data_IF_849635097904
#
_entry.id   IF_849635097904
#
_cell.length_a   1.000
_cell.length_b   1.000
_cell.length_c   1.000
_cell.angle_alpha   90.00
_cell.angle_beta   90.00
_cell.angle_gamma   90.00
#
_symmetry.space_group_name_H-M   'P 1'
#
loop_
_entity.id
_entity.type
_entity.pdbx_description
1 polymer ?
#
# COMPACT_ATOMS: atom_id res chain seq x y z
N UNK A 1 -35.14 2.42 -3.67
CA UNK A 1 -33.25 2.61 -4.06
C UNK A 1 -32.42 3.08 -2.90
N UNK A 2 -32.78 4.33 -3.00
CA UNK A 2 -31.67 5.14 -2.07
C UNK A 2 -31.25 4.50 -0.74
N UNK A 3 -32.36 3.90 0.16
CA UNK A 3 -32.40 2.85 1.59
C UNK A 3 -32.03 1.41 1.17
N UNK A 4 -31.47 1.14 0.48
CA UNK A 4 -30.84 -0.02 -0.26
C UNK A 4 -29.47 0.13 -0.04
N UNK A 5 -28.83 1.56 -1.19
CA UNK A 5 -27.52 2.08 -1.29
C UNK A 5 -27.03 2.36 0.12
N UNK A 6 -27.97 2.45 1.39
CA UNK A 6 -27.53 3.18 2.34
C UNK A 6 -27.08 1.95 3.38
N UNK A 7 -27.92 0.87 2.96
CA UNK A 7 -27.50 -0.23 4.49
C UNK A 7 -26.47 -0.97 3.66
N UNK A 8 -25.97 -0.94 2.11
CA UNK A 8 -25.00 -1.68 1.78
C UNK A 8 -23.86 -0.80 2.04
N UNK A 9 -23.94 -0.03 1.83
CA UNK A 9 -22.79 1.03 2.34
C UNK A 9 -22.50 1.01 3.78
N UNK A 10 -23.34 1.25 4.39
CA UNK A 10 -22.91 1.17 5.93
C UNK A 10 -22.39 -0.42 6.07
N UNK A 11 -22.99 -1.18 5.48
CA UNK A 11 -22.18 -2.82 5.89
C UNK A 11 -20.84 -3.25 5.23
N UNK A 12 -20.49 -2.41 4.42
CA UNK A 12 -18.89 -1.93 3.93
C UNK A 12 -18.21 -1.52 5.02
N UNK A 13 -18.47 -0.57 5.85
CA UNK A 13 -17.82 -0.42 6.90
C UNK A 13 -17.45 -0.98 8.12
N UNK A 14 -18.56 -2.39 8.56
CA UNK A 14 -17.99 -3.55 9.82
C UNK A 14 -17.45 -4.49 9.19
N UNK A 15 -16.98 -4.95 7.47
CA UNK A 15 -16.77 -5.37 7.22
C UNK A 15 -15.26 -5.39 6.65
N UNK A 16 -14.56 -4.18 6.57
CA UNK A 16 -13.14 -3.59 6.36
C UNK A 16 -12.74 -3.85 7.85
N UNK A 17 -13.08 -2.94 8.91
CA UNK A 17 -13.03 -2.94 10.05
C UNK A 17 -12.59 -4.64 10.36
N UNK A 18 -13.62 -5.62 10.06
CA UNK A 18 -13.27 -6.96 10.43
C UNK A 18 -11.75 -7.02 9.50
N UNK A 19 -11.33 -7.09 8.58
CA UNK A 19 -10.32 -7.34 7.53
C UNK A 19 -9.36 -6.78 8.41
N UNK A 20 -9.43 -5.80 8.60
CA UNK A 20 -7.90 -4.85 9.27
C UNK A 20 -7.76 -5.31 10.70
N UNK A 21 -9.12 -5.49 11.51
CA UNK A 21 -8.16 -6.21 12.60
C UNK A 21 -7.75 -7.53 12.48
N UNK A 22 -8.27 -8.25 11.91
CA UNK A 22 -7.65 -9.34 11.20
C UNK A 22 -6.49 -9.50 10.69
N UNK A 23 -6.27 -8.41 9.62
CA UNK A 23 -4.91 -7.86 9.05
C UNK A 23 -3.55 -7.48 10.29
N UNK A 24 -4.67 -6.70 10.84
CA UNK A 24 -3.71 -6.49 12.44
C UNK A 24 -2.99 -7.32 13.37
N UNK A 25 -3.73 -8.58 13.75
CA UNK A 25 -3.60 -9.73 14.33
C UNK A 25 -2.60 -10.37 13.60
N UNK A 26 -2.79 -10.84 12.73
CA UNK A 26 -1.84 -11.32 11.54
C UNK A 26 -0.48 -10.96 11.78
N UNK A 27 -0.38 -9.44 12.04
CA UNK A 27 1.01 -8.81 11.57
C UNK A 27 1.44 -8.68 13.52
N UNK A 28 0.66 -8.42 14.02
CA UNK A 28 1.16 -9.21 15.69
C UNK A 28 1.23 -10.61 15.85
N UNK A 29 0.69 -11.17 15.19
CA UNK A 29 1.22 -12.85 15.57
C UNK A 29 2.35 -13.76 15.28
N UNK A 30 2.57 -13.28 13.80
CA UNK A 30 3.49 -13.56 12.89
C UNK A 30 5.16 -13.29 13.65
N UNK A 31 5.50 -14.77 13.79
CA UNK A 31 6.99 -14.25 14.42
C UNK A 31 7.93 -13.71 13.92
N UNK A 32 8.37 -13.10 14.54
CA UNK A 32 9.27 -11.87 13.11
C UNK A 32 8.85 -11.04 12.66
N UNK A 33 8.54 -10.09 13.65
CA UNK A 33 7.96 -9.07 12.94
C UNK A 33 8.59 -7.92 12.07
N UNK A 34 8.50 -6.57 11.35
CA UNK A 34 9.10 -5.73 10.04
C UNK A 34 10.63 -5.88 11.12
N UNK A 35 10.33 -5.21 12.54
CA UNK A 35 11.71 -4.50 13.10
C UNK A 35 12.70 -5.53 13.20
N UNK A 36 12.10 -6.95 13.39
CA UNK A 36 12.87 -7.71 13.75
C UNK A 36 13.92 -8.29 12.71
N UNK A 37 13.17 -8.42 11.37
CA UNK A 37 13.11 -8.85 9.86
C UNK A 37 14.18 -8.34 9.62
N UNK A 38 14.67 -6.70 9.94
CA UNK A 38 15.50 -5.52 9.58
C UNK A 38 16.78 -5.58 10.47
N UNK A 39 16.07 -5.66 11.58
CA UNK A 39 17.44 -6.95 12.85
C UNK A 39 18.26 -7.73 12.30
N UNK A 40 17.47 -8.73 11.87
CA UNK A 40 18.16 -10.13 11.59
C UNK A 40 18.72 -9.77 9.88
N UNK A 41 18.29 -9.10 9.46
CA UNK A 41 19.52 -8.48 7.95
C UNK A 41 20.78 -8.31 8.20
N UNK A 42 20.13 -6.79 9.20
CA UNK A 42 21.55 -6.36 8.95
C UNK A 42 22.90 -7.86 10.23
N UNK A 43 22.55 -7.31 10.96
CA UNK A 43 23.13 -8.76 11.73
C UNK A 43 23.56 -9.99 10.78
N UNK A 44 22.91 -10.31 9.61
CA UNK A 44 23.46 -11.53 8.71
C UNK A 44 24.01 -10.94 8.23
N UNK A 45 23.97 -10.01 7.93
CA UNK A 45 24.71 -8.87 6.80
C UNK A 45 26.62 -8.54 7.10
N UNK A 46 26.73 -8.04 8.67
CA UNK A 46 27.81 -8.42 9.52
C UNK A 46 28.38 -9.22 9.96
N UNK A 47 27.36 -10.64 10.36
CA UNK A 47 28.26 -12.28 10.45
C UNK A 47 27.75 -11.89 9.08
N UNK A 48 28.26 -12.40 7.70
CA UNK A 48 28.42 -12.91 6.56
C UNK A 48 30.01 -11.77 6.28
N UNK A 49 30.30 -10.66 6.40
CA UNK A 49 31.28 -9.89 6.42
C UNK A 49 32.30 -10.02 7.32
N UNK A 50 32.40 -10.37 8.43
CA UNK A 50 32.74 -11.44 9.73
C UNK A 50 33.51 -12.39 9.73
N UNK A 51 33.05 -13.31 8.76
CA UNK A 51 33.38 -14.79 8.34
C UNK A 51 34.46 -14.61 6.76
N UNK A 52 33.97 -14.04 5.91
CA UNK A 52 35.00 -13.65 5.15
C UNK A 52 36.20 -12.94 5.47
N UNK A 53 35.84 -11.79 6.57
CA UNK A 53 37.47 -10.51 6.59
C UNK A 53 38.18 -12.15 7.93
N UNK A 54 37.44 -12.67 8.21
CA UNK A 54 38.29 -13.79 9.41
C UNK A 54 38.92 -14.78 8.56
N UNK A 55 39.08 -14.68 7.11
CA UNK A 55 39.33 -16.23 6.33
C UNK A 55 41.18 -15.54 5.85
N UNK A 56 41.49 -14.76 6.36
CA UNK A 56 42.87 -14.25 5.79
C UNK A 56 43.32 -13.61 6.18
N UNK A 57 44.26 -14.08 7.20
CA UNK A 57 46.08 -13.30 7.51
C UNK A 57 45.55 -13.07 9.20
N UNK A 58 46.05 -13.89 10.38
CA UNK A 58 46.21 -13.16 11.75
C UNK A 58 47.39 -11.71 11.61
N UNK A 59 46.74 -10.89 11.68
CA UNK A 59 47.20 -9.79 11.87
C UNK A 59 46.72 -9.02 13.21
N UNK A 60 47.25 -9.76 14.42
CA UNK A 60 47.24 -8.96 16.15
C UNK A 60 47.31 -8.26 16.21
N UNK A 61 46.39 -7.33 15.79
CA UNK A 61 45.82 -5.80 16.32
C UNK A 61 45.35 -5.72 17.64
N UNK A 62 45.92 -6.00 18.51
CA UNK A 62 45.71 -5.62 20.34
C UNK A 62 44.65 -4.29 20.04
N UNK A 63 43.56 -4.49 20.96
CA UNK A 63 42.69 -3.61 20.85
C UNK A 63 41.17 -3.29 19.91
N UNK A 64 40.73 -4.58 18.94
CA UNK A 64 39.57 -4.27 18.38
C UNK A 64 38.56 -5.37 19.32
N UNK A 65 37.70 -4.61 20.40
CA UNK A 65 36.56 -5.37 20.68
C UNK A 65 36.01 -6.31 19.28
N UNK A 66 35.72 -7.42 19.27
CA UNK A 66 34.99 -8.04 17.94
C UNK A 66 33.75 -8.08 18.43
N UNK A 67 32.95 -6.87 17.81
CA UNK A 67 31.74 -6.18 17.87
C UNK A 67 30.74 -7.64 17.10
N UNK A 68 31.03 -8.84 15.99
CA UNK A 68 30.69 -9.47 15.56
C UNK A 68 29.36 -10.70 17.23
N UNK A 69 30.16 -10.10 18.34
CA UNK A 69 29.04 -10.68 19.56
C UNK A 69 28.19 -10.26 19.91
N UNK A 70 28.16 -8.91 19.72
CA UNK A 70 27.37 -8.33 20.67
C UNK A 70 26.66 -8.19 19.84
N UNK A 71 25.28 -8.20 19.71
CA UNK A 71 24.24 -7.87 18.71
C UNK A 71 23.87 -6.06 19.01
N UNK A 72 23.57 -6.10 17.55
CA UNK A 72 23.08 -4.05 17.45
C UNK A 72 22.57 -3.61 18.74
N UNK A 73 24.08 -2.27 18.70
CA UNK A 73 23.92 -1.43 20.18
C UNK A 73 22.52 -1.31 20.29
N UNK A 74 21.63 -1.53 21.52
CA UNK A 74 20.45 -0.60 21.52
C UNK A 74 19.77 0.31 21.29
N UNK A 75 20.99 1.48 21.30
CA UNK A 75 20.34 2.58 20.77
C UNK A 75 20.19 2.56 19.17
N UNK A 76 20.68 1.76 18.44
CA UNK A 76 19.94 1.89 16.94
C UNK A 76 18.94 0.82 16.68
N UNK A 77 18.38 -0.12 17.52
CA UNK A 77 17.20 -1.02 17.97
C UNK A 77 16.32 -0.22 18.22
N UNK A 78 16.12 1.03 19.22
CA UNK A 78 15.35 1.74 19.32
C UNK A 78 14.92 2.59 18.36
N UNK A 79 15.79 3.20 17.67
CA UNK A 79 15.76 3.75 16.24
C UNK A 79 15.34 3.34 15.07
N UNK A 80 15.09 1.94 14.94
CA UNK A 80 14.95 1.30 13.85
C UNK A 80 13.48 0.70 14.31
N UNK A 81 13.15 0.50 15.62
CA UNK A 81 12.14 0.70 16.40
C UNK A 81 11.15 2.03 16.33
N UNK A 82 11.65 3.02 16.79
CA UNK A 82 11.01 4.50 15.99
C UNK A 82 10.41 4.57 14.64
N UNK A 83 11.46 4.74 14.08
CA UNK A 83 11.25 4.48 12.38
C UNK A 83 10.09 3.44 11.53
N UNK A 84 9.76 2.62 12.63
CA UNK A 84 8.77 1.56 11.99
C UNK A 84 7.34 2.27 13.12
N UNK A 85 7.69 2.93 14.45
CA UNK A 85 6.18 3.01 15.04
C UNK A 85 5.94 1.82 15.50
N UNK A 86 6.67 1.09 16.24
CA UNK A 86 6.84 0.27 16.67
C UNK A 86 6.59 0.15 18.30
N UNK A 87 7.15 1.62 18.53
CA UNK A 87 7.09 1.90 19.89
C UNK A 87 5.90 2.64 20.36
N UNK A 88 4.59 2.40 19.89
CA UNK A 88 3.82 3.29 19.79
C UNK A 88 2.56 1.53 20.61
N UNK A 89 1.65 2.25 21.38
CA UNK A 89 0.72 1.21 21.98
C UNK A 89 0.09 0.84 20.96
N UNK A 90 -0.30 -0.96 21.34
CA UNK A 90 -1.15 -1.59 19.83
C UNK A 90 -2.32 -1.03 19.61
N UNK A 91 -3.24 -0.17 20.23
CA UNK A 91 -3.80 0.62 19.87
C UNK A 91 -3.79 1.74 19.08
N UNK A 92 -2.64 2.54 18.81
CA UNK A 92 -2.12 3.47 18.35
C UNK A 92 -2.07 3.09 16.79
N UNK A 93 -1.77 1.49 16.65
CA UNK A 93 -0.68 1.45 15.62
C UNK A 93 -2.06 0.48 14.84
N UNK A 94 -3.06 0.31 15.23
CA UNK A 94 -4.20 -0.05 14.70
C UNK A 94 -5.08 1.20 14.39
N UNK A 95 -4.72 2.28 14.88
CA UNK A 95 -5.45 3.59 14.42
C UNK A 95 -4.75 4.05 13.17
N UNK A 96 -3.73 4.37 13.05
CA UNK A 96 -2.57 4.37 11.87
C UNK A 96 -3.01 3.67 10.75
N UNK A 97 -2.80 2.41 11.45
CA UNK A 97 -3.32 1.13 10.34
C UNK A 97 -4.69 1.50 9.32
N UNK A 98 -5.76 1.56 10.26
CA UNK A 98 -6.94 2.13 9.76
C UNK A 98 -6.66 3.48 8.79
N UNK A 99 -5.47 4.37 9.20
CA UNK A 99 -5.81 6.07 8.37
C UNK A 99 -5.19 5.83 7.43
N UNK A 100 -3.89 4.71 7.61
CA UNK A 100 -3.35 4.61 6.25
C UNK A 100 -4.34 3.64 4.91
N UNK A 101 -5.12 2.77 5.86
CA UNK A 101 -6.01 1.80 4.99
C UNK A 101 -7.42 2.90 4.01
N UNK A 102 -7.51 3.97 5.23
CA UNK A 102 -8.96 4.67 4.79
C UNK A 102 -8.31 5.92 3.53
N UNK A 103 -7.26 5.80 3.40
CA UNK A 103 -6.91 6.05 1.94
C UNK A 103 -7.28 5.68 1.12
N UNK A 104 -8.03 4.88 0.51
CA UNK A 104 -8.50 4.57 -0.63
C UNK A 104 -8.13 5.31 -1.87
N UNK A 105 -7.36 4.84 -3.23
CA UNK A 105 -7.43 5.58 -3.91
C UNK A 105 -8.60 5.16 -5.08
N UNK A 106 -9.67 6.22 -4.73
CA UNK A 106 -10.84 6.08 -5.68
C UNK A 106 -10.45 6.75 -7.00
N UNK A 107 -9.41 6.75 -7.80
CA UNK A 107 -8.87 7.17 -8.80
C UNK A 107 -8.64 6.24 -9.24
N UNK A 108 -7.58 5.08 -8.57
CA UNK A 108 -7.00 3.81 -9.44
C UNK A 108 -8.50 2.93 -9.06
N UNK A 109 -9.38 2.66 -8.57
CA UNK A 109 -10.37 1.88 -8.10
C UNK A 109 -11.50 2.23 -9.52
N UNK A 110 -11.89 3.80 -9.44
CA UNK A 110 -12.42 3.76 -11.40
C UNK A 110 -11.55 3.64 -12.35
N UNK A 111 -10.30 3.87 -12.90
CA UNK A 111 -9.63 3.78 -13.64
C UNK A 111 -9.45 1.99 -13.80
N UNK A 112 -9.84 1.25 -12.61
CA UNK A 112 -9.50 -0.18 -12.66
C UNK A 112 -10.87 -0.61 -13.68
N UNK A 113 -12.23 -0.89 -12.91
CA UNK A 113 -13.29 -1.07 -13.15
C UNK A 113 -13.63 -0.31 -14.70
N UNK A 114 -13.35 0.84 -15.28
CA UNK A 114 -13.68 1.07 -16.33
C UNK A 114 -13.09 0.50 -17.41
N UNK A 115 -11.08 0.28 -16.84
CA UNK A 115 -10.59 -1.09 -17.79
C UNK A 115 -11.04 -1.97 -17.97
N UNK A 116 -11.67 -2.76 -16.83
CA UNK A 116 -12.41 -3.81 -16.72
C UNK A 116 -13.57 -3.70 -18.30
N UNK A 117 -14.48 -3.20 -17.63
CA UNK A 117 -15.35 -2.03 -18.72
C UNK A 117 -14.84 -2.30 -20.28
N UNK A 118 -13.75 -1.87 -20.35
CA UNK A 118 -13.13 -1.88 -21.49
C UNK A 118 -13.03 -2.85 -22.26
N UNK A 119 -12.87 -3.59 -21.55
CA UNK A 119 -12.02 -5.45 -21.99
C UNK A 119 -13.75 -6.28 -22.24
N UNK A 120 -14.49 -5.66 -21.86
CA UNK A 120 -15.57 -6.38 -21.92
C UNK A 120 -16.54 -7.36 -21.24
N UNK A 121 -15.85 -6.71 -19.86
CA UNK A 121 -16.51 -7.60 -18.68
C UNK A 121 -17.01 -6.50 -17.66
N UNK A 122 -17.63 -4.99 -18.21
CA UNK A 122 -18.56 -3.94 -17.66
C UNK A 122 -19.93 -4.89 -17.66
N UNK A 123 -21.04 -3.96 -16.97
CA UNK A 123 -22.30 -4.48 -17.28
C UNK A 123 -23.08 -4.54 -18.52
N UNK A 124 -23.78 -5.23 -18.82
CA UNK A 124 -24.60 -5.43 -19.83
C UNK A 124 -25.23 -3.97 -20.51
N UNK A 125 -25.28 -3.88 -21.75
CA UNK A 125 -26.27 -2.97 -22.09
C UNK A 125 -28.12 -3.08 -21.37
N UNK A 126 -28.53 -1.92 -21.00
CA UNK A 126 -28.46 -0.64 -21.20
C UNK A 126 -27.62 0.48 -20.10
N UNK A 127 -26.92 -0.48 -19.53
CA UNK A 127 -25.80 0.50 -18.58
C UNK A 127 -24.71 0.82 -18.73
N UNK A 128 -24.92 2.27 -18.91
CA UNK A 128 -23.99 3.46 -19.37
C UNK A 128 -22.60 3.90 -18.79
N UNK A 129 -21.33 2.51 -18.61
CA UNK A 129 -20.38 2.36 -17.88
C UNK A 129 -19.74 3.31 -18.99
N UNK A 130 -18.67 4.10 -17.98
CA UNK A 130 -17.91 4.35 -18.98
C UNK A 130 -16.52 4.15 -19.88
N UNK A 131 -15.79 2.89 -19.66
CA UNK A 131 -15.38 2.02 -19.69
C UNK A 131 -16.36 1.45 -21.47
N UNK A 132 -17.23 0.81 -21.62
CA UNK A 132 -18.08 -0.12 -22.29
C UNK A 132 -18.32 1.45 -23.35
N UNK A 133 -18.21 2.53 -22.91
CA UNK A 133 -18.63 3.45 -23.68
C UNK A 133 -17.84 4.02 -24.58
N UNK A 134 -15.94 3.87 -24.44
CA UNK A 134 -14.95 3.94 -24.79
C UNK A 134 -15.03 2.92 -25.81
N UNK A 135 -15.11 1.97 -25.07
CA UNK A 135 -14.65 0.54 -25.83
C UNK A 135 -16.05 0.85 -27.26
N UNK A 136 -17.10 0.94 -27.24
CA UNK A 136 -18.08 0.84 -28.38
C UNK A 136 -18.07 1.75 -29.19
N UNK A 137 -17.90 2.64 -28.58
CA UNK A 137 -17.09 4.24 -29.53
C UNK A 137 -16.04 4.27 -30.43
N UNK A 138 -15.03 3.29 -30.32
CA UNK A 138 -13.82 2.71 -31.35
C UNK A 138 -14.53 2.42 -32.38
N UNK A 139 -15.52 2.38 -32.59
CA UNK A 139 -16.37 1.72 -34.24
C UNK A 139 -16.71 2.89 -34.83
N UNK A 140 -16.74 3.93 -34.32
CA UNK A 140 -17.00 5.53 -34.72
C UNK A 140 -16.42 6.53 -34.93
N UNK A 141 -14.61 5.87 -34.76
CA UNK A 141 -13.59 6.89 -34.84
C UNK A 141 -13.40 7.54 -35.75
N UNK A 142 -13.91 6.53 -36.84
CA UNK A 142 -13.49 7.35 -38.11
C UNK A 142 -14.56 8.38 -38.33
N UNK A 143 -16.01 8.46 -38.26
CA UNK A 143 -17.43 8.94 -38.49
C UNK A 143 -17.47 9.90 -37.41
N UNK A 144 -17.25 9.31 -36.28
CA UNK A 144 -18.20 10.27 -35.29
C UNK A 144 -16.78 10.05 -33.98
N UNK A 145 -15.59 10.71 -33.96
CA UNK A 145 -14.79 10.36 -32.85
C UNK A 145 -14.94 10.60 -31.44
N UNK A 146 -15.80 11.94 -31.36
CA UNK A 146 -16.12 12.53 -30.06
C UNK A 146 -17.14 11.14 -28.97
N UNK A 147 -17.40 10.37 -29.79
CA UNK A 147 -18.48 9.59 -29.22
C UNK A 147 -17.29 8.36 -28.34
N UNK A 148 -15.78 8.61 -28.72
CA UNK A 148 -15.47 8.08 -28.18
C UNK A 148 -14.26 9.07 -27.08
N UNK A 149 -13.82 10.01 -27.38
CA UNK A 149 -12.83 11.02 -27.06
C UNK A 149 -14.07 11.54 -25.56
N UNK A 150 -15.04 12.00 -25.77
CA UNK A 150 -15.61 12.54 -24.83
C UNK A 150 -15.76 11.25 -23.42
N UNK A 151 -16.44 10.58 -23.23
CA UNK A 151 -16.36 9.68 -22.21
C UNK A 151 -14.52 9.46 -21.42
N UNK A 152 -14.06 9.53 -22.37
CA UNK A 152 -12.08 8.79 -22.51
C UNK A 152 -11.58 10.14 -21.71
N UNK A 153 -11.77 11.67 -21.98
CA UNK A 153 -11.46 12.81 -21.25
C UNK A 153 -11.84 13.22 -20.31
N UNK A 154 -13.40 12.78 -20.37
CA UNK A 154 -14.07 12.33 -19.24
C UNK A 154 -13.71 12.10 -17.53
N UNK A 155 -13.67 10.54 -17.60
CA UNK A 155 -12.78 9.48 -17.31
C UNK A 155 -11.39 10.42 -16.83
N UNK A 156 -10.79 10.78 -18.06
CA UNK A 156 -9.23 11.26 -17.28
C UNK A 156 -9.10 12.36 -16.34
N UNK A 157 -9.89 12.87 -16.18
CA UNK A 157 -10.73 14.05 -15.84
C UNK A 157 -10.93 13.66 -14.11
N UNK A 158 -12.01 13.04 -14.03
CA UNK A 158 -12.31 12.34 -12.87
C UNK A 158 -11.41 12.05 -12.42
N UNK A 159 -10.94 11.05 -12.59
CA UNK A 159 -9.49 10.18 -11.95
C UNK A 159 -8.55 10.97 -11.77
N UNK A 160 -7.83 12.08 -12.25
CA UNK A 160 -6.92 12.83 -12.31
C UNK A 160 -7.35 14.13 -10.36
N UNK A 161 -8.80 14.48 -10.85
CA UNK A 161 -9.23 15.79 -9.65
C UNK A 161 -9.03 14.81 -8.32
N UNK A 162 -9.40 13.26 -7.94
CA UNK A 162 -9.70 12.03 -7.00
C UNK A 162 -8.31 11.78 -6.73
N UNK A 163 -7.61 11.58 -7.90
CA UNK A 163 -6.17 11.40 -7.40
C UNK A 163 -4.99 12.75 -7.05
N UNK A 164 -5.64 13.87 -7.41
CA UNK A 164 -4.94 15.11 -6.62
C UNK A 164 -5.27 15.26 -5.82
N UNK A 165 -6.87 15.27 -5.35
CA UNK A 165 -7.44 15.50 -3.83
C UNK A 165 -6.51 14.46 -2.78
N UNK A 166 -6.95 12.76 -3.04
CA UNK A 166 -5.90 12.22 -2.35
C UNK A 166 -4.48 12.50 -1.96
N UNK A 167 -3.72 12.88 -3.11
CA UNK A 167 -2.52 13.50 -2.66
C UNK A 167 -1.62 14.86 -1.67
N UNK A 168 -2.88 15.24 -1.90
CA UNK A 168 -3.12 17.04 -1.12
C UNK A 168 -3.28 16.16 0.31
N UNK A 169 -4.51 15.70 0.40
CA UNK A 169 -4.93 14.74 2.26
C UNK A 169 -3.47 14.30 2.60
N UNK A 170 -2.86 13.34 1.66
CA UNK A 170 -1.43 12.43 2.41
C UNK A 170 -0.46 13.69 2.25
N UNK A 171 0.15 14.33 2.02
CA UNK A 171 0.91 15.46 2.04
C UNK A 171 0.43 16.38 2.90
N UNK A 172 -0.89 16.81 3.61
CA UNK A 172 -1.48 17.55 4.92
C UNK A 172 -0.99 16.38 6.00
N UNK A 173 -0.53 15.05 5.78
CA UNK A 173 -0.59 14.33 6.78
C UNK A 173 0.53 13.88 7.12
N UNK A 174 1.65 14.18 6.46
CA UNK A 174 3.13 14.09 6.64
C UNK A 174 3.60 15.27 7.30
#
# INVERSE_FOLDING_TARGET
MLAYILRRLLLIIPTLLGILIINFVIIQAAPGGPVEQMIAKIEGFDGATSRIAGGGAEVSVAGSNYRGAQGLDPALIKEIERMYGFDKSAPERLWIMIKNYATLDFGAAILATAGLSFLGFGAEPPAAEWGTLIANGRHFLMTAPWVSLLPGLFLVGVVFSFNHIARTLEEVQR
#
